data_IF_873955209776
#
_entry.id   IF_873955209776
#
_cell.length_a   1.000
_cell.length_b   1.000
_cell.length_c   1.000
_cell.angle_alpha   90.00
_cell.angle_beta   90.00
_cell.angle_gamma   90.00
#
_symmetry.space_group_name_H-M   'P 1'
#
loop_
_entity.id
_entity.type
_entity.pdbx_description
1 polymer ?
#
# COMPACT_ATOMS: atom_id res chain seq x y z
N UNK A 1 -10.61 70.47 15.92
CA UNK A 1 -11.13 69.46 15.28
C UNK A 1 -10.13 68.36 15.25
N UNK A 2 -10.52 67.43 16.19
CA UNK A 2 -9.78 66.02 15.95
C UNK A 2 -8.49 65.82 16.20
N UNK A 3 -8.28 65.08 17.55
CA UNK A 3 -7.54 63.37 17.57
C UNK A 3 -6.35 63.11 16.85
N UNK A 4 -5.12 62.95 17.21
CA UNK A 4 -5.37 61.86 18.20
C UNK A 4 -3.92 61.80 18.94
N UNK A 5 -3.94 61.59 20.38
CA UNK A 5 -2.39 61.50 21.38
C UNK A 5 -1.94 59.75 21.49
N UNK A 6 -0.70 59.40 21.17
CA UNK A 6 -0.50 58.30 21.91
C UNK A 6 0.40 58.17 22.40
N UNK A 7 1.48 58.01 23.96
CA UNK A 7 2.41 57.92 25.05
C UNK A 7 2.39 56.67 25.49
N UNK A 8 3.37 56.31 25.49
CA UNK A 8 4.72 55.51 26.72
C UNK A 8 3.93 54.55 26.97
N UNK A 9 4.65 53.14 27.04
CA UNK A 9 5.24 52.70 28.38
C UNK A 9 4.25 52.34 29.33
N UNK A 10 4.93 51.58 30.43
CA UNK A 10 6.05 50.47 30.66
C UNK A 10 5.87 48.95 30.80
N UNK A 11 6.70 47.88 31.16
CA UNK A 11 6.92 46.64 32.40
C UNK A 11 6.05 47.19 33.44
N UNK A 12 5.75 44.87 33.73
CA UNK A 12 6.61 44.87 34.87
C UNK A 12 5.73 43.66 35.85
N UNK A 13 6.70 42.65 35.87
CA UNK A 13 5.90 42.07 37.14
C UNK A 13 4.69 41.88 38.08
N UNK A 14 4.21 40.49 38.28
CA UNK A 14 4.22 40.08 39.48
C UNK A 14 3.48 38.06 39.61
N UNK A 15 3.76 37.52 40.42
CA UNK A 15 3.55 36.11 40.77
C UNK A 15 2.18 35.46 41.61
N UNK A 16 2.39 34.79 41.70
CA UNK A 16 1.38 33.90 42.29
C UNK A 16 0.00 33.08 42.05
N UNK A 17 -0.15 32.02 42.59
CA UNK A 17 -1.36 31.17 43.60
C UNK A 17 -3.24 31.44 43.65
N UNK A 18 -3.28 31.19 43.15
CA UNK A 18 -4.41 30.17 44.33
C UNK A 18 -6.29 30.67 44.03
N UNK A 19 -7.01 29.24 43.97
CA UNK A 19 -8.36 29.13 44.46
C UNK A 19 -9.41 30.18 43.29
N UNK A 20 -10.69 28.99 43.10
CA UNK A 20 -12.15 28.75 43.71
C UNK A 20 -12.95 28.18 42.38
N UNK A 21 -13.40 27.37 42.62
CA UNK A 21 -14.32 26.86 42.43
C UNK A 21 -15.85 27.37 40.85
N UNK A 22 -16.27 26.72 40.27
CA UNK A 22 -17.47 26.43 39.42
C UNK A 22 -17.56 25.23 38.84
N UNK A 23 -18.14 23.92 39.29
CA UNK A 23 -19.04 23.03 37.85
C UNK A 23 -19.56 22.97 37.49
N UNK A 24 -19.84 22.41 36.45
CA UNK A 24 -20.25 20.66 36.50
C UNK A 24 -19.68 19.79 35.02
N UNK A 25 -20.10 18.67 35.17
CA UNK A 25 -20.53 17.58 34.84
C UNK A 25 -19.03 17.59 33.31
N UNK A 26 -18.72 15.84 33.01
CA UNK A 26 -18.41 15.17 33.10
C UNK A 26 -18.00 13.65 33.56
N UNK A 27 -18.11 12.80 34.47
CA UNK A 27 -18.33 11.22 34.20
C UNK A 27 -17.15 10.84 33.17
N UNK A 28 -16.29 10.48 34.94
CA UNK A 28 -15.38 9.73 34.92
C UNK A 28 -16.17 8.29 35.39
N UNK A 29 -15.93 7.37 34.16
CA UNK A 29 -16.94 6.30 34.23
C UNK A 29 -17.04 5.07 35.54
N UNK A 30 -18.14 5.26 35.35
CA UNK A 30 -18.67 4.35 37.00
C UNK A 30 -18.73 3.14 36.32
N UNK A 31 -17.75 2.48 37.80
CA UNK A 31 -17.61 1.13 37.95
C UNK A 31 -19.31 0.27 37.50
N UNK A 32 -18.69 -1.08 37.09
CA UNK A 32 -19.42 -2.57 37.03
C UNK A 32 -19.39 -3.29 35.30
N UNK A 33 -18.07 -3.21 34.87
CA UNK A 33 -17.91 -4.47 33.75
C UNK A 33 -17.86 -5.76 34.82
N UNK A 34 -18.97 -6.36 35.21
CA UNK A 34 -19.32 -7.58 35.86
C UNK A 34 -20.27 -8.44 35.00
N UNK A 35 -19.54 -9.39 33.63
CA UNK A 35 -20.57 -10.04 32.88
C UNK A 35 -22.05 -10.49 33.70
N UNK A 36 -22.84 -10.11 33.50
CA UNK A 36 -24.09 -10.90 33.76
C UNK A 36 -24.21 -12.15 33.15
N UNK A 37 -23.88 -13.05 33.94
CA UNK A 37 -24.59 -14.44 33.70
C UNK A 37 -23.22 -15.46 35.34
N UNK A 38 -23.56 -14.50 36.50
CA UNK A 38 -23.51 -15.77 37.65
C UNK A 38 -24.40 -16.71 37.94
N UNK A 39 -24.08 -17.50 37.08
CA UNK A 39 -25.41 -18.86 38.20
C UNK A 39 -26.57 -19.05 38.18
N UNK A 40 -27.38 -18.94 37.21
CA UNK A 40 -28.52 -19.58 37.03
C UNK A 40 -28.88 -20.25 35.64
N UNK A 41 -29.29 -21.28 36.13
CA UNK A 41 -29.26 -22.48 34.90
C UNK A 41 -30.93 -22.43 34.56
N UNK A 42 -31.22 -21.55 33.90
CA UNK A 42 -32.30 -21.96 32.93
C UNK A 42 -32.59 -23.32 32.61
N UNK A 43 -33.50 -23.75 33.09
CA UNK A 43 -33.37 -24.83 32.07
C UNK A 43 -34.37 -25.07 30.74
N UNK A 44 -33.65 -25.71 29.58
CA UNK A 44 -34.28 -25.49 28.28
C UNK A 44 -35.29 -26.24 28.74
N UNK A 45 -36.74 -25.76 28.39
CA UNK A 45 -38.39 -26.58 28.40
C UNK A 45 -38.75 -25.36 27.00
N UNK A 46 -37.95 -25.65 25.35
CA UNK A 46 -38.62 -25.33 24.48
C UNK A 46 -37.93 -25.34 23.51
N UNK A 47 -37.74 -26.23 22.47
CA UNK A 47 -37.43 -26.45 21.31
C UNK A 47 -37.13 -24.73 20.48
N UNK A 48 -35.93 -23.87 21.33
CA UNK A 48 -36.14 -22.08 19.86
C UNK A 48 -35.79 -22.98 18.76
N UNK A 49 -35.81 -22.17 18.11
CA UNK A 49 -35.21 -22.41 16.17
C UNK A 49 -33.90 -21.88 16.22
N UNK A 50 -32.81 -21.94 15.51
CA UNK A 50 -31.44 -21.53 15.68
C UNK A 50 -31.89 -20.17 15.29
N UNK A 51 -30.91 -19.28 16.15
CA UNK A 51 -30.75 -17.70 15.85
C UNK A 51 -29.98 -17.36 15.00
N UNK A 52 -29.72 -17.52 14.14
CA UNK A 52 -28.25 -16.73 13.46
C UNK A 52 -28.26 -15.07 13.47
N UNK A 53 -26.89 -15.05 14.08
CA UNK A 53 -26.30 -13.75 14.56
C UNK A 53 -26.45 -13.15 12.43
N UNK A 54 -27.51 -11.77 12.88
CA UNK A 54 -27.33 -10.63 12.30
C UNK A 54 -26.09 -9.82 11.64
N UNK A 55 -25.40 -9.67 12.18
CA UNK A 55 -24.18 -8.80 12.60
C UNK A 55 -22.97 -9.90 11.63
N UNK A 56 -21.46 -9.06 11.24
CA UNK A 56 -20.52 -10.27 10.90
C UNK A 56 -19.80 -10.29 12.40
N UNK A 57 -19.92 -11.52 13.02
CA UNK A 57 -18.72 -11.75 14.37
C UNK A 57 -17.37 -12.74 13.29
N UNK A 58 -16.48 -12.09 14.80
CA UNK A 58 -15.14 -13.06 13.67
C UNK A 58 -15.00 -14.54 14.07
N UNK A 59 -15.80 -15.08 14.15
CA UNK A 59 -15.97 -16.72 14.54
C UNK A 59 -16.79 -16.98 13.04
N UNK A 60 -16.01 -18.15 12.79
CA UNK A 60 -17.24 -18.64 11.83
C UNK A 60 -17.80 -19.18 11.97
N UNK A 61 -19.32 -18.88 11.33
CA UNK A 61 -20.41 -19.35 11.72
C UNK A 61 -20.62 -20.70 12.16
N UNK A 62 -19.94 -21.87 11.77
CA UNK A 62 -19.90 -23.47 12.24
C UNK A 62 -19.31 -23.55 13.81
N UNK A 63 -18.63 -22.45 14.22
CA UNK A 63 -18.22 -22.40 15.93
C UNK A 63 -19.81 -22.62 16.52
N UNK A 64 -20.32 -21.48 16.30
CA UNK A 64 -21.80 -21.34 16.61
C UNK A 64 -22.82 -22.46 17.11
N UNK A 65 -22.76 -23.65 15.85
CA UNK A 65 -23.15 -24.55 15.78
C UNK A 65 -22.62 -26.10 16.73
N UNK A 66 -21.60 -25.85 17.11
CA UNK A 66 -21.18 -27.12 17.91
C UNK A 66 -22.15 -27.46 18.72
N UNK A 67 -22.80 -28.98 18.16
CA UNK A 67 -23.78 -29.53 18.89
C UNK A 67 -22.73 -30.67 19.89
N UNK A 68 -22.89 -30.24 21.31
CA UNK A 68 -22.27 -31.05 22.84
C UNK A 68 -23.14 -32.07 22.90
N UNK A 69 -22.84 -32.82 22.83
CA UNK A 69 -22.95 -34.63 23.55
C UNK A 69 -22.63 -34.43 24.84
N UNK A 70 -23.29 -34.74 25.98
CA UNK A 70 -23.23 -34.88 27.04
C UNK A 70 -22.86 -36.92 27.23
N UNK A 71 -21.40 -37.42 27.45
CA UNK A 71 -20.91 -38.47 27.54
C UNK A 71 -21.14 -38.75 29.08
N UNK A 72 -21.34 -39.89 29.69
CA UNK A 72 -21.51 -40.08 31.00
C UNK A 72 -19.81 -41.30 31.16
N UNK A 73 -18.40 -40.22 31.36
CA UNK A 73 -17.60 -40.95 31.98
C UNK A 73 -17.33 -41.50 33.47
N UNK A 74 -18.34 -42.58 33.77
CA UNK A 74 -18.46 -42.97 34.90
C UNK A 74 -19.28 -42.64 35.68
N UNK A 75 -19.00 -41.74 37.20
CA UNK A 75 -20.15 -41.11 38.08
C UNK A 75 -20.20 -39.13 37.63
N UNK A 76 -19.44 -38.75 36.43
CA UNK A 76 -19.75 -37.60 36.35
C UNK A 76 -20.22 -37.59 34.75
N UNK A 77 -20.76 -36.55 34.28
CA UNK A 77 -21.15 -36.33 32.59
C UNK A 77 -19.99 -35.02 32.21
N UNK A 78 -19.24 -35.29 30.78
CA UNK A 78 -18.64 -35.08 30.45
C UNK A 78 -19.10 -34.06 29.31
N UNK A 79 -18.70 -32.71 29.06
CA UNK A 79 -19.05 -32.50 27.52
C UNK A 79 -18.61 -32.58 26.46
N UNK A 80 -18.58 -33.28 25.74
CA UNK A 80 -17.80 -33.76 24.36
C UNK A 80 -18.20 -32.96 23.10
N UNK A 81 -17.57 -32.15 22.50
CA UNK A 81 -17.67 -32.24 21.12
C UNK A 81 -17.64 -32.96 20.56
N UNK A 82 -18.84 -32.90 19.42
CA UNK A 82 -18.83 -34.28 18.64
C UNK A 82 -17.56 -33.57 17.60
N UNK A 83 -16.67 -34.43 16.79
CA UNK A 83 -15.96 -34.09 15.90
C UNK A 83 -16.21 -34.52 14.78
N UNK A 84 -17.41 -33.65 14.12
CA UNK A 84 -17.76 -33.94 12.23
C UNK A 84 -16.31 -34.02 11.74
N UNK A 85 -15.76 -35.31 11.68
CA UNK A 85 -14.97 -35.52 10.69
C UNK A 85 -14.99 -34.75 9.36
N UNK A 86 -14.27 -33.57 9.23
CA UNK A 86 -14.88 -32.57 7.89
C UNK A 86 -14.61 -34.02 6.87
N UNK A 87 -15.65 -33.92 6.11
CA UNK A 87 -15.52 -34.89 4.33
C UNK A 87 -14.44 -34.12 3.99
N UNK A 88 -13.88 -35.10 2.74
CA UNK A 88 -13.03 -34.57 2.14
C UNK A 88 -13.94 -33.02 1.08
N UNK A 89 -15.21 -33.40 1.20
CA UNK A 89 -16.55 -32.57 0.01
C UNK A 89 -15.98 -31.00 0.88
N UNK A 90 -15.14 -30.74 2.44
CA UNK A 90 -15.90 -29.78 2.90
C UNK A 90 -14.21 -28.50 2.68
N UNK A 91 -13.68 -29.46 1.77
CA UNK A 91 -11.90 -28.69 1.34
C UNK A 91 -12.35 -27.36 0.29
N UNK A 92 -12.48 -26.19 0.54
CA UNK A 92 -12.50 -24.86 -0.50
C UNK A 92 -11.47 -24.93 -1.47
N UNK A 93 -10.21 -25.80 -1.27
CA UNK A 93 -9.27 -26.06 -2.22
C UNK A 93 -9.31 -27.54 -3.37
N UNK A 94 -10.04 -28.22 -3.06
CA UNK A 94 -9.98 -29.48 -3.03
C UNK A 94 -10.27 -29.54 -4.82
N UNK A 95 -11.26 -28.47 -5.80
CA UNK A 95 -10.96 -28.42 -7.09
C UNK A 95 -9.67 -27.93 -7.42
N UNK A 96 -8.50 -27.52 -7.01
CA UNK A 96 -7.58 -26.72 -7.67
C UNK A 96 -6.55 -27.94 -7.32
N UNK A 97 -5.96 -28.07 -8.77
CA UNK A 97 -4.93 -28.65 -8.89
C UNK A 97 -3.61 -27.93 -8.32
N UNK A 98 -2.85 -27.62 -7.37
CA UNK A 98 -1.81 -27.37 -7.02
C UNK A 98 -0.58 -28.03 -7.67
N UNK A 99 -0.47 -29.30 -8.06
CA UNK A 99 0.46 -29.72 -8.70
C UNK A 99 0.41 -28.97 -10.74
N UNK A 100 -0.48 -28.75 -11.20
CA UNK A 100 -1.15 -28.58 -12.56
C UNK A 100 -0.55 -27.31 -12.82
N UNK A 101 -0.82 -26.12 -11.47
CA UNK A 101 -0.33 -24.89 -11.43
C UNK A 101 1.20 -24.79 -11.32
N UNK A 102 1.90 -24.99 -10.82
CA UNK A 102 3.01 -25.32 -10.40
C UNK A 102 4.28 -25.91 -11.43
N UNK A 103 3.36 -27.08 -12.13
CA UNK A 103 4.35 -28.00 -13.02
C UNK A 103 5.11 -26.42 -14.01
N UNK A 104 6.43 -27.02 -14.41
CA UNK A 104 6.72 -26.30 -15.21
C UNK A 104 6.81 -26.64 -16.68
N UNK A 105 6.51 -25.75 -17.58
CA UNK A 105 6.14 -26.65 -18.73
C UNK A 105 8.02 -27.29 -19.30
N UNK A 106 7.54 -28.90 -19.62
CA UNK A 106 8.62 -29.42 -20.26
C UNK A 106 9.22 -29.23 -21.33
N UNK A 107 8.61 -28.39 -22.12
CA UNK A 107 8.43 -28.27 -23.61
C UNK A 107 8.24 -26.73 -24.07
N UNK A 108 8.87 -25.77 -25.42
CA UNK A 108 8.60 -24.75 -25.31
C UNK A 108 6.81 -24.68 -25.71
N UNK A 109 6.60 -25.36 -26.45
CA UNK A 109 5.17 -25.82 -26.95
C UNK A 109 4.02 -25.71 -25.87
N UNK A 110 4.49 -26.55 -25.44
CA UNK A 110 3.22 -26.90 -24.35
C UNK A 110 3.35 -25.74 -23.32
N UNK A 111 4.53 -24.82 -22.76
CA UNK A 111 4.44 -23.23 -22.09
C UNK A 111 3.29 -22.39 -22.89
N UNK A 112 2.90 -22.65 -24.47
CA UNK A 112 2.06 -22.05 -25.28
C UNK A 112 0.89 -22.14 -24.84
N UNK A 113 0.30 -23.41 -24.21
CA UNK A 113 -1.35 -24.10 -23.75
C UNK A 113 -1.31 -23.34 -22.09
N UNK A 114 -0.07 -23.36 -21.08
CA UNK A 114 -0.22 -22.76 -19.63
C UNK A 114 -0.97 -21.41 -19.22
N UNK A 115 -1.94 -20.98 -19.68
CA UNK A 115 -2.55 -19.46 -19.65
C UNK A 115 -1.57 -18.71 -18.83
N UNK A 116 -1.06 -18.70 -17.58
CA UNK A 116 -0.23 -17.90 -16.94
C UNK A 116 1.03 -17.77 -17.92
N UNK A 117 1.74 -18.50 -18.32
CA UNK A 117 2.59 -18.38 -19.25
C UNK A 117 2.31 -17.31 -20.35
N UNK A 118 1.08 -17.63 -21.05
CA UNK A 118 0.31 -16.70 -22.30
C UNK A 118 0.24 -15.49 -22.54
N UNK A 119 -0.89 -15.57 -20.67
CA UNK A 119 -1.12 -13.92 -20.10
C UNK A 119 0.28 -13.23 -20.00
N UNK A 120 1.36 -13.52 -19.23
CA UNK A 120 2.63 -12.82 -19.03
C UNK A 120 3.13 -12.47 -20.42
N UNK A 121 3.31 -13.39 -20.98
CA UNK A 121 3.86 -13.18 -22.41
C UNK A 121 3.19 -12.20 -23.21
N UNK A 122 1.56 -11.89 -22.94
CA UNK A 122 1.04 -10.59 -23.56
C UNK A 122 0.66 -9.36 -22.72
N UNK A 123 1.55 -9.45 -21.14
CA UNK A 123 1.23 -8.20 -20.58
C UNK A 123 1.87 -7.03 -21.13
N UNK A 124 1.70 -5.79 -21.10
CA UNK A 124 2.38 -4.53 -21.76
C UNK A 124 3.27 -4.12 -20.14
N UNK A 125 3.25 -4.97 -18.63
CA UNK A 125 3.72 -4.26 -18.17
C UNK A 125 5.11 -3.81 -18.17
N UNK A 126 6.16 -4.71 -18.86
CA UNK A 126 7.18 -3.79 -18.91
C UNK A 126 7.89 -2.71 -19.86
N UNK A 127 6.60 -2.29 -20.49
CA UNK A 127 6.64 -1.24 -21.52
C UNK A 127 6.03 -0.16 -20.58
N UNK A 128 5.02 -0.08 -19.53
CA UNK A 128 4.22 0.28 -18.95
C UNK A 128 5.99 0.88 -17.68
N UNK A 129 6.41 0.22 -17.53
CA UNK A 129 7.30 0.38 -15.94
C UNK A 129 8.70 1.15 -16.84
N UNK A 130 8.95 1.05 -17.98
CA UNK A 130 9.83 1.70 -19.42
C UNK A 130 9.80 3.15 -19.31
N UNK A 131 8.54 3.26 -19.05
CA UNK A 131 7.86 4.60 -19.82
C UNK A 131 7.68 5.16 -18.04
N UNK A 132 7.74 4.73 -16.79
CA UNK A 132 7.39 5.23 -15.87
C UNK A 132 8.88 6.20 -15.19
N UNK A 133 9.73 4.72 -15.67
CA UNK A 133 11.06 4.89 -15.40
C UNK A 133 11.69 6.47 -16.65
N UNK A 134 11.22 6.67 -17.42
CA UNK A 134 11.38 7.80 -18.50
C UNK A 134 10.90 9.06 -17.84
N UNK A 135 9.79 8.88 -17.15
CA UNK A 135 9.53 10.04 -16.73
C UNK A 135 9.76 10.69 -15.53
N UNK A 136 10.22 9.35 -14.36
CA UNK A 136 11.50 9.71 -13.39
C UNK A 136 13.02 10.57 -13.97
N UNK A 137 13.42 9.94 -15.11
CA UNK A 137 14.78 10.36 -15.88
C UNK A 137 14.23 12.11 -16.15
N UNK A 138 13.40 12.25 -16.63
CA UNK A 138 12.84 13.78 -16.84
C UNK A 138 13.00 14.85 -15.67
N UNK A 139 11.90 13.84 -14.83
CA UNK A 139 12.13 15.33 -13.41
C UNK A 139 13.10 14.99 -12.65
N UNK A 140 13.83 14.13 -13.10
CA UNK A 140 15.13 13.73 -11.73
C UNK A 140 16.25 15.25 -12.92
N UNK A 141 16.44 14.77 -14.39
CA UNK A 141 16.66 16.35 -15.18
C UNK A 141 16.28 17.82 -14.73
N UNK A 142 15.43 17.89 -14.20
CA UNK A 142 14.53 19.17 -14.55
C UNK A 142 15.16 19.50 -13.15
N UNK A 143 14.94 18.81 -11.49
CA UNK A 143 15.77 19.01 -10.86
C UNK A 143 17.26 18.83 -10.52
N UNK A 144 17.70 18.34 -11.46
CA UNK A 144 19.62 19.04 -11.52
C UNK A 144 19.12 19.76 -12.24
N UNK A 145 18.80 20.43 -13.22
CA UNK A 145 18.74 21.91 -14.07
C UNK A 145 18.47 22.96 -12.87
N UNK A 146 17.78 22.49 -11.93
CA UNK A 146 17.41 23.45 -10.54
C UNK A 146 18.45 23.87 -9.87
N UNK A 147 19.76 23.02 -9.51
CA UNK A 147 20.39 22.63 -8.83
C UNK A 147 21.98 23.27 -9.22
N UNK A 148 21.97 22.52 -10.30
CA UNK A 148 23.06 23.41 -11.27
C UNK A 148 23.22 24.57 -11.28
N UNK A 149 21.90 25.28 -12.07
CA UNK A 149 21.63 26.62 -11.34
C UNK A 149 21.68 27.71 -10.17
N UNK A 150 21.22 26.71 -9.05
CA UNK A 150 21.74 27.02 -7.41
C UNK A 150 22.97 26.75 -7.50
N UNK A 151 24.31 25.95 -8.24
CA UNK A 151 25.33 26.40 -7.89
C UNK A 151 25.95 27.10 -8.55
N UNK A 152 25.42 27.65 -9.91
CA UNK A 152 26.15 28.93 -10.67
C UNK A 152 25.35 30.65 -9.29
N UNK A 153 24.40 30.05 -8.80
CA UNK A 153 24.38 31.48 -7.90
C UNK A 153 25.14 31.62 -6.70
N UNK A 154 25.17 30.31 -5.68
CA UNK A 154 26.45 30.26 -4.65
C UNK A 154 27.77 31.00 -5.86
N UNK A 155 28.15 30.41 -6.39
CA UNK A 155 29.49 30.58 -6.97
C UNK A 155 29.60 32.11 -7.73
N UNK A 156 28.29 32.48 -7.42
CA UNK A 156 28.23 34.06 -8.12
C UNK A 156 28.66 34.00 -9.93
N UNK A 157 28.43 32.81 -10.56
CA UNK A 157 28.24 33.08 -12.09
C UNK A 157 27.19 33.27 -12.54
N UNK A 158 25.94 33.31 -12.02
CA UNK A 158 24.78 33.40 -12.68
C UNK A 158 24.36 34.78 -13.04
N UNK A 159 24.17 35.53 -14.24
CA UNK A 159 24.35 36.87 -14.32
C UNK A 159 23.00 37.47 -14.02
N UNK A 160 21.80 36.26 -13.84
CA UNK A 160 20.74 37.29 -12.93
C UNK A 160 20.64 37.22 -11.40
N UNK A 161 21.80 36.74 -10.89
CA UNK A 161 21.74 36.90 -9.41
C UNK A 161 23.00 37.56 -9.27
N UNK A 162 24.04 38.13 -9.77
CA UNK A 162 25.26 39.19 -9.73
C UNK A 162 25.33 39.84 -8.17
N UNK A 163 24.04 40.64 -8.25
CA UNK A 163 23.81 41.86 -6.80
C UNK A 163 23.40 41.38 -5.48
N UNK A 164 23.73 39.67 -5.38
CA UNK A 164 23.14 38.92 -3.88
C UNK A 164 24.47 38.40 -3.72
N UNK A 165 24.97 39.18 -2.51
CA UNK A 165 26.35 39.17 -1.51
C UNK A 165 25.96 37.92 -0.45
N UNK A 166 25.65 36.71 -0.87
CA UNK A 166 26.00 36.00 0.03
C UNK A 166 27.11 36.03 0.92
N UNK A 167 28.40 36.37 0.71
CA UNK A 167 29.42 36.07 1.75
C UNK A 167 29.39 37.15 2.56
N UNK A 168 28.49 38.62 2.36
CA UNK A 168 28.26 39.13 3.92
C UNK A 168 27.03 38.73 4.78
N UNK A 169 25.88 37.62 3.87
CA UNK A 169 24.66 37.37 4.61
C UNK A 169 24.86 35.78 5.28
N UNK A 170 25.97 34.92 4.82
CA UNK A 170 26.24 33.55 5.51
C UNK A 170 27.37 33.55 5.94
N UNK A 171 27.64 33.15 7.22
CA UNK A 171 28.95 32.30 7.67
C UNK A 171 29.99 31.80 7.21
N UNK A 172 31.12 32.00 6.06
CA UNK A 172 31.83 30.85 4.97
C UNK A 172 32.06 29.32 5.43
N UNK A 173 31.96 29.13 7.01
CA UNK A 173 31.58 27.64 7.29
C UNK A 173 29.81 27.11 6.44
N UNK A 174 28.91 27.88 6.94
CA UNK A 174 28.00 27.54 6.13
C UNK A 174 27.60 27.36 5.03
N UNK A 175 28.52 28.46 4.19
CA UNK A 175 28.44 28.50 3.01
C UNK A 175 29.44 27.16 2.18
N UNK A 176 30.84 26.88 2.73
CA UNK A 176 31.44 25.72 2.61
C UNK A 176 30.50 24.23 2.51
N UNK A 177 29.95 24.10 3.72
CA UNK A 177 28.91 22.75 3.63
C UNK A 177 27.47 23.02 3.10
N UNK A 178 27.28 23.92 2.46
CA UNK A 178 26.31 24.18 1.58
C UNK A 178 26.85 23.54 0.31
N UNK A 179 27.90 24.35 -0.15
CA UNK A 179 28.74 23.54 -1.15
C UNK A 179 29.17 22.74 -1.54
N UNK A 180 29.82 22.19 -0.66
CA UNK A 180 29.61 20.39 -0.47
C UNK A 180 28.27 19.36 -0.89
N UNK A 181 27.97 20.15 0.26
CA UNK A 181 26.37 19.15 0.11
C UNK A 181 25.45 19.12 -1.16
N UNK A 182 25.74 20.36 -1.65
CA UNK A 182 25.13 20.53 -3.16
C UNK A 182 25.75 19.96 -4.05
N UNK A 183 27.12 19.65 -3.94
CA UNK A 183 27.99 19.30 -4.81
C UNK A 183 28.00 17.34 -4.90
N UNK A 184 27.24 16.85 -3.60
CA UNK A 184 26.98 15.47 -3.07
C UNK A 184 25.63 15.44 -3.79
N UNK A 185 25.06 16.21 -3.46
CA UNK A 185 23.32 16.60 -4.26
C UNK A 185 23.41 16.18 -5.98
N UNK A 186 24.02 16.89 -6.15
CA UNK A 186 24.35 17.00 -7.71
C UNK A 186 24.79 15.70 -8.60
N UNK A 187 25.94 15.18 -7.73
CA UNK A 187 26.59 13.71 -7.88
C UNK A 187 25.75 12.33 -8.08
N UNK A 188 24.50 12.36 -6.83
CA UNK A 188 24.30 11.61 -6.88
C UNK A 188 22.78 11.86 -7.22
N UNK A 189 22.43 12.44 -7.81
CA UNK A 189 21.13 13.08 -8.52
C UNK A 189 21.68 12.44 -10.26
N UNK A 190 22.54 12.67 -10.64
CA UNK A 190 23.03 12.64 -12.04
C UNK A 190 23.72 11.05 -12.08
N UNK A 191 24.19 10.12 -10.75
CA UNK A 191 23.98 8.90 -10.55
C UNK A 191 22.94 8.05 -10.47
N UNK A 192 21.17 8.52 -10.13
CA UNK A 192 20.23 8.16 -10.06
C UNK A 192 20.24 8.25 -11.79
N UNK A 193 19.52 9.34 -12.33
CA UNK A 193 20.08 9.06 -13.66
C UNK A 193 20.08 8.76 -14.84
N UNK A 194 21.30 7.95 -14.02
CA UNK A 194 22.26 7.05 -15.00
C UNK A 194 21.46 5.84 -14.48
N UNK A 195 21.43 5.30 -13.16
CA UNK A 195 21.00 4.36 -13.03
C UNK A 195 19.31 4.09 -13.27
N UNK A 196 18.69 4.42 -13.44
CA UNK A 196 16.96 4.60 -14.06
C UNK A 196 16.93 4.52 -15.74
N UNK A 197 18.13 5.17 -16.40
CA UNK A 197 18.05 5.06 -17.81
C UNK A 197 18.77 3.76 -17.91
N UNK A 198 19.65 3.17 -17.49
CA UNK A 198 20.06 1.32 -17.30
C UNK A 198 18.99 0.81 -17.33
N UNK A 199 18.50 0.97 -15.77
CA UNK A 199 17.07 0.39 -15.93
C UNK A 199 16.33 0.15 -16.78
N UNK A 200 15.81 1.17 -17.69
CA UNK A 200 15.02 1.54 -18.52
C UNK A 200 15.15 0.74 -19.81
N UNK A 201 16.62 1.00 -19.99
CA UNK A 201 17.19 0.37 -21.08
C UNK A 201 16.71 -1.46 -21.66
N UNK A 202 17.29 -1.66 -20.06
CA UNK A 202 17.29 -3.28 -19.93
C UNK A 202 15.72 -3.56 -19.34
N UNK A 203 14.27 -2.91 -19.43
CA UNK A 203 13.31 -3.44 -19.03
C UNK A 203 12.48 -3.01 -20.51
N UNK A 204 13.35 -1.84 -21.61
CA UNK A 204 13.05 -2.02 -23.09
C UNK A 204 13.18 -3.30 -23.89
N UNK A 205 14.62 -3.72 -23.62
CA UNK A 205 15.29 -5.03 -23.98
C UNK A 205 14.16 -6.02 -23.83
N UNK A 206 14.12 -6.27 -22.88
CA UNK A 206 13.29 -7.29 -22.18
C UNK A 206 11.81 -7.22 -22.68
N UNK A 207 11.37 -6.26 -22.50
CA UNK A 207 9.98 -5.88 -23.39
C UNK A 207 10.39 -6.46 -25.46
N UNK A 208 11.42 -6.29 -25.51
CA UNK A 208 11.75 -6.59 -27.14
C UNK A 208 11.85 -8.40 -27.42
N UNK A 209 12.40 -8.89 -26.20
CA UNK A 209 12.47 -10.17 -26.13
C UNK A 209 11.20 -10.92 -25.50
N UNK A 210 10.99 -10.52 -24.73
CA UNK A 210 9.62 -11.32 -24.82
C UNK A 210 8.51 -11.27 -25.77
N UNK A 211 8.54 -10.08 -26.39
CA UNK A 211 7.44 -9.77 -27.61
C UNK A 211 7.90 -10.85 -29.07
N UNK A 212 9.33 -11.16 -29.06
CA UNK A 212 9.57 -11.81 -29.87
C UNK A 212 9.53 -13.41 -29.33
N UNK A 213 9.59 -13.77 -28.37
CA UNK A 213 9.18 -14.77 -27.73
C UNK A 213 8.09 -15.31 -28.11
N UNK A 214 6.88 -14.47 -27.62
CA UNK A 214 5.65 -14.96 -28.02
C UNK A 214 5.10 -14.67 -28.99
N UNK A 215 5.79 -13.92 -29.64
CA UNK A 215 4.94 -14.63 -31.59
C UNK A 215 5.99 -15.80 -31.68
N UNK A 216 7.42 -16.19 -31.37
CA UNK A 216 7.50 -17.82 -32.23
C UNK A 216 6.57 -18.92 -31.28
N UNK A 217 6.26 -18.34 -29.31
CA UNK A 217 5.87 -19.61 -29.17
C UNK A 217 3.73 -19.55 -29.42
N UNK A 218 3.35 -18.45 -29.21
CA UNK A 218 2.28 -18.15 -29.58
C UNK A 218 1.74 -17.46 -31.22
N UNK A 219 2.14 -17.94 -32.46
CA UNK A 219 1.95 -16.87 -33.47
C UNK A 219 -0.14 -16.56 -33.48
N UNK A 220 -0.03 -15.47 -33.80
CA UNK A 220 -1.79 -14.85 -33.69
C UNK A 220 -2.40 -15.68 -34.27
N UNK A 221 -3.35 -16.46 -33.83
CA UNK A 221 -4.21 -16.66 -34.92
C UNK A 221 -5.18 -15.98 -35.68
N UNK A 222 -4.89 -15.46 -36.77
CA UNK A 222 -5.09 -14.57 -37.75
C UNK A 222 -6.87 -15.11 -37.57
N UNK A 223 -8.13 -14.59 -36.98
CA UNK A 223 -9.20 -14.88 -36.93
C UNK A 223 -9.45 -14.98 -38.83
N UNK A 224 -9.81 -15.83 -39.06
CA UNK A 224 -10.26 -16.11 -40.21
C UNK A 224 -11.69 -14.96 -40.31
N UNK A 225 -11.32 -13.47 -41.70
CA UNK A 225 -12.15 -13.12 -41.90
C UNK A 225 -13.45 -13.72 -42.41
N UNK A 226 -14.35 -13.47 -42.01
CA UNK A 226 -16.08 -14.29 -42.37
C UNK A 226 -16.00 -13.36 -43.94
N UNK A 227 -16.16 -14.31 -44.87
CA UNK A 227 -16.53 -13.62 -46.09
C UNK A 227 -17.77 -12.68 -46.00
N UNK A 228 -17.07 -11.35 -46.69
CA UNK A 228 -18.35 -10.23 -46.97
C UNK A 228 -19.59 -10.73 -47.77
N UNK A 229 -20.45 -11.26 -47.14
CA UNK A 229 -21.54 -11.93 -48.37
C UNK A 229 -22.29 -10.68 -48.91
N UNK A 230 -22.05 -10.12 -50.03
CA UNK A 230 -23.04 -9.12 -50.63
C UNK A 230 -23.85 -9.32 -51.12
N UNK A 231 -25.16 -9.03 -50.05
CA UNK A 231 -26.04 -9.60 -50.60
C UNK A 231 -26.47 -8.14 -51.62
N UNK A 232 -27.10 -9.06 -52.85
CA UNK A 232 -27.39 -8.25 -53.87
C UNK A 232 -28.74 -8.54 -53.92
N UNK A 233 -29.71 -8.08 -53.51
CA UNK A 233 -30.98 -7.46 -54.03
C UNK A 233 -31.56 -6.37 -53.87
#
# INVERSE_FOLDING_TARGET
MSITSYPATPARDTFDDSDTSASPQDAHGARSYRPFNRGNKLKRTLEQPAVVPTRPTLWTIHAIDEEFEFAQLGKRRAIMRKGKRRREEDDPYADINIEEIWSLPDSPSEAANVSSVAHTLRTRSLKILSQTAMTMVEQEQEFNKTMARFAQVIQKDDPLFQSLDLEELVPPEVMKELQDSLQDVVSCSNEFVKRIGDTREKLMQAHVQKKALAKRLMPSQKKPSLPVTYLKQ
#
